data_IF_541255590033
#
_entry.id   IF_541255590033
#
_cell.length_a   1.000
_cell.length_b   1.000
_cell.length_c   1.000
_cell.angle_alpha   90.00
_cell.angle_beta   90.00
_cell.angle_gamma   90.00
#
_symmetry.space_group_name_H-M   'P 1'
#
loop_
_entity.id
_entity.type
_entity.pdbx_description
1 polymer ?
#
# COMPACT_ATOMS: atom_id res chain seq x y z
N UNK A 1 35.59 7.17 4.64
CA UNK A 1 34.18 6.75 4.58
C UNK A 1 33.57 7.62 3.04
N UNK A 2 32.40 7.41 2.28
CA UNK A 2 32.56 8.46 1.14
C UNK A 2 31.38 9.64 1.64
N UNK A 3 32.13 10.96 1.03
CA UNK A 3 31.29 12.29 1.83
C UNK A 3 29.85 12.11 1.38
N UNK A 4 29.48 11.45 0.03
CA UNK A 4 27.88 11.54 -0.47
C UNK A 4 27.33 11.00 0.82
N UNK A 5 27.44 9.90 1.21
CA UNK A 5 26.93 8.98 2.21
C UNK A 5 26.80 9.51 3.35
N UNK A 6 27.75 10.20 4.12
CA UNK A 6 27.86 11.22 5.70
C UNK A 6 27.07 12.04 5.48
N UNK A 7 26.72 12.72 4.05
CA UNK A 7 26.21 14.06 4.25
C UNK A 7 24.08 12.93 4.03
N UNK A 8 24.38 12.40 3.34
CA UNK A 8 22.74 11.74 3.23
C UNK A 8 22.80 11.52 4.76
N UNK A 9 23.43 10.56 5.87
CA UNK A 9 23.07 10.24 7.22
C UNK A 9 23.09 11.39 7.48
N UNK A 10 23.13 12.50 7.66
CA UNK A 10 23.02 13.74 8.61
C UNK A 10 21.86 14.19 7.96
N UNK A 11 21.37 14.17 6.51
CA UNK A 11 20.35 14.47 5.83
C UNK A 11 19.36 13.72 6.70
N UNK A 12 19.00 12.20 6.82
CA UNK A 12 18.69 11.61 7.42
C UNK A 12 17.73 11.69 8.98
N UNK A 13 19.05 12.38 9.30
CA UNK A 13 19.12 12.23 11.05
C UNK A 13 18.14 13.18 11.33
N UNK A 14 18.41 14.21 10.37
CA UNK A 14 17.24 15.91 10.65
C UNK A 14 15.62 15.58 9.61
N UNK A 15 15.63 14.99 9.17
CA UNK A 15 14.74 14.50 8.22
C UNK A 15 13.33 13.42 9.08
N UNK A 16 14.05 12.61 9.54
CA UNK A 16 13.23 11.25 9.89
C UNK A 16 13.54 10.81 11.37
N UNK A 17 14.95 11.25 11.94
CA UNK A 17 15.10 10.75 12.94
C UNK A 17 14.61 11.80 14.35
N UNK A 18 15.01 11.82 15.59
CA UNK A 18 14.56 13.20 16.35
C UNK A 18 15.42 13.54 17.05
N UNK A 19 16.47 14.74 15.94
CA UNK A 19 16.90 15.55 16.73
C UNK A 19 16.30 16.30 17.82
N UNK A 20 17.68 16.67 19.18
CA UNK A 20 17.93 17.62 20.34
C UNK A 20 16.95 19.02 19.44
N UNK A 21 15.73 19.76 20.48
CA UNK A 21 15.93 20.91 19.87
C UNK A 21 16.98 21.91 19.42
N UNK A 22 17.98 21.99 20.47
CA UNK A 22 19.22 22.65 19.95
C UNK A 22 19.61 22.31 19.01
N UNK A 23 20.06 21.01 18.22
CA UNK A 23 20.11 20.46 17.16
C UNK A 23 19.25 20.84 15.88
N UNK A 24 17.96 20.56 15.98
CA UNK A 24 16.71 21.47 15.24
C UNK A 24 17.09 23.21 15.13
N UNK A 25 17.37 23.41 15.86
CA UNK A 25 17.35 25.37 15.64
C UNK A 25 18.85 25.58 14.82
N UNK A 26 19.91 24.64 15.19
CA UNK A 26 21.05 24.78 14.48
C UNK A 26 20.83 24.56 13.12
N UNK A 27 20.38 23.32 12.91
CA UNK A 27 19.49 22.80 10.94
C UNK A 27 19.35 24.34 10.74
N UNK A 28 18.16 25.04 11.42
CA UNK A 28 17.14 25.70 10.59
C UNK A 28 17.55 26.83 10.32
N UNK A 29 19.36 26.90 10.82
CA UNK A 29 19.90 28.12 10.90
C UNK A 29 21.39 27.84 9.52
N UNK A 30 21.21 26.36 9.54
CA UNK A 30 22.14 26.31 8.47
C UNK A 30 20.97 26.16 6.76
N UNK A 31 20.18 25.69 7.04
CA UNK A 31 19.32 26.18 6.07
C UNK A 31 18.68 27.02 5.18
N UNK A 32 18.73 28.29 5.85
CA UNK A 32 18.73 29.69 5.89
C UNK A 32 20.24 30.16 5.43
N UNK A 33 21.46 29.33 5.41
CA UNK A 33 22.27 30.02 5.28
C UNK A 33 23.09 29.39 4.02
N UNK A 34 22.45 28.34 3.48
CA UNK A 34 22.58 27.51 2.31
C UNK A 34 21.25 26.84 2.04
N UNK A 35 21.71 27.33 0.75
CA UNK A 35 19.82 27.50 -0.15
C UNK A 35 20.46 26.07 -1.08
N UNK A 36 21.82 25.99 -1.55
CA UNK A 36 21.70 24.19 -1.95
C UNK A 36 21.10 23.10 -1.02
N UNK A 37 21.60 22.92 0.20
CA UNK A 37 21.31 22.11 1.36
C UNK A 37 19.62 22.31 1.40
N UNK A 38 18.97 23.99 1.20
CA UNK A 38 17.61 23.38 1.88
C UNK A 38 16.88 22.85 -0.05
N UNK A 39 17.36 23.06 -0.59
CA UNK A 39 16.63 22.51 -2.18
C UNK A 39 16.71 20.85 -2.27
N UNK A 40 18.56 20.43 -1.70
CA UNK A 40 18.78 18.53 -1.16
C UNK A 40 17.16 18.09 -0.60
N UNK A 41 17.24 19.13 1.09
CA UNK A 41 15.85 18.95 1.96
C UNK A 41 14.61 18.86 1.39
N UNK A 42 14.75 19.75 0.35
CA UNK A 42 13.14 19.96 0.12
C UNK A 42 13.11 18.72 -1.18
N UNK A 43 13.92 18.62 -2.22
CA UNK A 43 13.96 16.93 -3.16
C UNK A 43 13.40 15.59 -2.27
N UNK A 44 14.67 15.51 -1.48
CA UNK A 44 14.29 14.55 -0.11
C UNK A 44 12.83 14.23 0.42
N UNK A 45 12.20 15.22 0.67
CA UNK A 45 11.10 15.21 1.19
C UNK A 45 9.88 14.68 -0.16
N UNK A 46 10.10 15.64 -0.52
CA UNK A 46 9.47 15.38 -2.05
C UNK A 46 9.44 13.28 -2.11
N UNK A 47 10.90 13.06 -2.28
CA UNK A 47 11.30 11.62 -2.85
C UNK A 47 10.29 10.35 -1.66
N UNK A 48 10.28 11.03 -0.57
CA UNK A 48 9.97 9.78 0.74
C UNK A 48 8.49 10.25 0.86
N UNK A 49 7.69 11.21 0.70
CA UNK A 49 6.53 11.86 0.39
C UNK A 49 5.45 10.92 -0.62
N UNK A 50 6.44 10.91 -2.07
CA UNK A 50 6.48 9.84 -3.34
C UNK A 50 6.19 8.08 -2.76
N UNK A 51 7.16 7.96 -1.87
CA UNK A 51 7.51 6.65 -1.80
C UNK A 51 6.45 6.16 -0.99
N UNK A 52 6.06 6.86 0.27
CA UNK A 52 4.48 6.98 1.17
C UNK A 52 3.28 6.61 0.60
N UNK A 53 3.23 7.74 -0.55
CA UNK A 53 2.25 7.41 -1.52
C UNK A 53 1.87 5.94 -2.47
N UNK A 54 2.69 5.56 -2.56
CA UNK A 54 3.21 4.56 -3.20
C UNK A 54 3.27 3.22 -3.17
N UNK A 55 3.61 3.49 -1.62
CA UNK A 55 3.76 2.10 -0.91
C UNK A 55 2.03 1.67 -0.30
N UNK A 56 1.79 2.94 0.19
CA UNK A 56 0.07 2.83 0.29
C UNK A 56 -0.94 2.58 -0.88
N UNK A 57 -0.58 2.89 -2.20
CA UNK A 57 -1.38 2.50 -2.78
C UNK A 57 -1.21 0.71 -3.11
N UNK A 58 0.17 0.42 -3.64
CA UNK A 58 0.48 -1.38 -3.10
C UNK A 58 -0.07 -1.96 -2.11
N UNK A 59 -0.04 -1.33 -1.03
CA UNK A 59 -0.69 -2.27 -0.23
C UNK A 59 -2.16 -2.56 -0.39
N UNK A 60 -2.90 -1.55 -0.51
CA UNK A 60 -4.19 -1.48 -1.10
C UNK A 60 -4.21 -2.67 -1.78
N UNK A 61 -3.19 -2.59 -2.68
CA UNK A 61 -3.50 -3.73 -4.25
C UNK A 61 -3.47 -5.19 -3.32
N UNK A 62 -2.52 -4.89 -2.63
CA UNK A 62 -2.27 -6.47 -2.22
C UNK A 62 -3.37 -6.83 -0.95
N UNK A 63 -3.83 -6.13 -0.05
CA UNK A 63 -5.22 -6.30 0.46
C UNK A 63 -6.21 -6.68 -0.33
N UNK A 64 -6.44 -6.20 -1.46
CA UNK A 64 -7.53 -6.15 -2.03
C UNK A 64 -7.93 -8.30 -2.66
N UNK A 65 -6.19 -7.69 -3.34
CA UNK A 65 -5.78 -9.50 -3.39
C UNK A 65 -6.03 -10.28 -3.10
N UNK A 66 -5.81 -10.15 -1.49
CA UNK A 66 -5.73 -11.11 -0.23
C UNK A 66 -7.44 -10.95 -0.05
N UNK A 67 -8.17 -10.12 0.36
CA UNK A 67 -9.79 -10.25 0.26
C UNK A 67 -10.31 -11.27 0.03
N UNK A 68 -10.07 -10.70 -2.06
CA UNK A 68 -10.51 -11.46 -3.33
C UNK A 68 -10.16 -12.73 -2.59
N UNK A 69 -8.94 -13.05 -2.31
CA UNK A 69 -8.36 -14.80 -2.80
C UNK A 69 -9.61 -15.41 -1.04
N UNK A 70 -9.99 -15.08 -0.13
CA UNK A 70 -9.92 -15.21 0.77
C UNK A 70 -12.04 -14.98 1.04
N UNK A 71 -12.36 -14.46 0.54
CA UNK A 71 -13.63 -14.27 0.57
C UNK A 71 -14.39 -14.22 -0.60
N UNK A 72 -13.63 -14.16 -1.61
CA UNK A 72 -14.74 -14.18 -2.89
C UNK A 72 -15.68 -15.69 -3.07
N UNK A 73 -17.34 -15.88 -3.46
CA UNK A 73 -17.29 -16.85 -3.40
C UNK A 73 -17.27 -18.35 -4.31
N UNK A 74 -16.16 -18.89 -3.92
CA UNK A 74 -15.58 -19.99 -5.00
C UNK A 74 -16.51 -20.57 -5.95
N UNK A 75 -17.97 -20.26 -6.01
CA UNK A 75 -18.44 -21.48 -6.10
C UNK A 75 -20.45 -20.98 -7.00
N UNK A 76 -20.08 -19.71 -6.90
CA UNK A 76 -21.57 -18.88 -7.32
C UNK A 76 -22.11 -19.88 -8.35
N UNK A 77 -21.31 -19.83 -9.67
CA UNK A 77 -21.92 -21.00 -11.00
C UNK A 77 -22.38 -22.66 -10.63
N UNK A 78 -21.58 -22.84 -9.74
CA UNK A 78 -21.48 -24.36 -9.27
C UNK A 78 -22.84 -24.52 -8.32
N UNK A 79 -22.88 -23.73 -7.33
CA UNK A 79 -24.32 -23.67 -6.84
C UNK A 79 -25.97 -23.40 -8.33
N UNK A 80 -25.40 -22.43 -8.86
CA UNK A 80 -26.37 -22.70 -9.99
C UNK A 80 -26.52 -23.85 -10.83
N UNK A 81 -25.57 -24.76 -11.04
CA UNK A 81 -25.40 -25.61 -11.47
C UNK A 81 -26.24 -27.13 -10.92
N UNK A 82 -26.05 -26.97 -9.70
CA UNK A 82 -26.65 -28.17 -9.00
C UNK A 82 -28.00 -27.60 -8.70
N UNK A 83 -28.38 -26.42 -8.31
CA UNK A 83 -29.66 -25.84 -8.41
C UNK A 83 -30.58 -26.07 -9.78
N UNK A 84 -30.22 -25.54 -10.73
CA UNK A 84 -30.73 -26.38 -12.60
C UNK A 84 -30.74 -27.83 -12.67
N UNK A 85 -29.73 -28.50 -12.18
CA UNK A 85 -29.78 -30.03 -12.11
C UNK A 85 -30.96 -30.82 -11.17
N UNK A 86 -31.26 -30.05 -9.99
CA UNK A 86 -32.05 -30.49 -8.79
C UNK A 86 -33.79 -29.94 -9.22
N UNK A 87 -33.59 -28.75 -10.02
CA UNK A 87 -34.84 -28.75 -11.02
C UNK A 87 -35.07 -29.53 -11.65
N UNK A 88 -34.44 -30.02 -12.83
CA UNK A 88 -34.76 -31.17 -13.63
C UNK A 88 -34.81 -32.25 -12.89
N UNK A 89 -34.18 -32.52 -12.09
CA UNK A 89 -34.78 -33.92 -11.27
C UNK A 89 -35.72 -33.70 -10.70
N UNK A 90 -36.25 -32.78 -10.27
CA UNK A 90 -37.74 -32.42 -9.27
C UNK A 90 -38.83 -32.56 -10.12
N UNK A 91 -38.15 -32.99 -11.64
CA UNK A 91 -39.81 -33.09 -12.62
C UNK A 91 -40.63 -34.58 -12.08
N UNK A 92 -41.89 -34.15 -11.83
CA UNK A 92 -42.15 -35.75 -11.25
C UNK A 92 -42.95 -36.69 -12.46
N UNK A 93 -42.19 -38.01 -12.51
CA UNK A 93 -42.69 -38.45 -13.28
C UNK A 93 -44.19 -38.67 -13.08
N UNK A 94 -45.37 -38.32 -14.02
CA UNK A 94 -46.34 -38.13 -14.19
C UNK A 94 -46.51 -39.95 -14.02
N UNK A 95 -47.64 -40.09 -12.80
CA UNK A 95 -48.03 -41.85 -12.99
C UNK A 95 -48.87 -42.00 -14.40
N UNK A 96 -48.45 -42.73 -14.72
CA UNK A 96 -49.44 -43.40 -16.49
C UNK A 96 -50.30 -44.23 -15.80
N UNK A 97 -51.77 -43.42 -15.75
CA UNK A 97 -52.99 -44.34 -15.60
C UNK A 97 -53.03 -45.45 -16.41
N UNK A 98 -53.32 -46.13 -16.25
CA UNK A 98 -53.75 -47.54 -16.89
C UNK A 98 -54.91 -48.70 -15.63
#
# INVERSE_FOLDING_TARGET
>A
MRPELEHLERLEYHLLGHPTPAETALWQAQLQLDPELAADVELQQHLYHGLLLAGRQQLRQELEEIHVQLYRPRRTWLRQAVARLHQALRWPLRPAHR
#
